data_IF_761936599223
#
_entry.id   IF_761936599223
#
_cell.length_a   1.000
_cell.length_b   1.000
_cell.length_c   1.000
_cell.angle_alpha   90.00
_cell.angle_beta   90.00
_cell.angle_gamma   90.00
#
_symmetry.space_group_name_H-M   'P 1'
#
loop_
_entity.id
_entity.type
_entity.pdbx_description
1 polymer ?
#
# COMPACT_ATOMS: atom_id res chain seq x y z
N UNK A 1 -51.95 53.63 56.93
CA UNK A 1 -51.55 53.24 58.05
C UNK A 1 -50.06 52.65 57.45
N UNK A 2 -49.06 53.13 57.92
CA UNK A 2 -47.95 52.74 58.63
C UNK A 2 -46.54 52.89 57.75
N UNK A 3 -45.83 53.22 57.45
CA UNK A 3 -44.40 53.82 58.21
C UNK A 3 -43.25 53.31 57.45
N UNK A 4 -42.55 54.36 56.74
CA UNK A 4 -41.22 54.74 57.25
C UNK A 4 -40.31 53.83 56.61
N UNK A 5 -38.95 54.06 56.64
CA UNK A 5 -37.81 55.52 56.43
C UNK A 5 -36.87 55.12 55.40
N UNK A 6 -36.49 56.57 55.06
CA UNK A 6 -34.95 56.68 54.66
C UNK A 6 -34.01 56.29 53.38
N UNK A 7 -33.69 56.74 52.74
CA UNK A 7 -32.57 58.23 52.57
C UNK A 7 -32.33 58.57 51.33
N UNK A 8 -32.36 59.83 51.04
CA UNK A 8 -31.81 60.90 50.45
C UNK A 8 -30.61 61.02 49.43
N UNK A 9 -30.60 61.40 48.27
CA UNK A 9 -30.38 62.33 47.42
C UNK A 9 -28.53 63.27 48.51
N UNK A 10 -28.06 64.32 47.49
CA UNK A 10 -27.74 64.76 46.06
C UNK A 10 -26.48 65.44 46.24
N UNK A 11 -26.20 65.85 45.02
CA UNK A 11 -25.04 67.15 44.61
C UNK A 11 -24.06 66.47 45.00
N UNK A 12 -22.84 67.16 44.06
CA UNK A 12 -22.51 67.96 42.66
C UNK A 12 -20.81 68.46 42.92
N UNK A 13 -20.39 68.16 41.68
CA UNK A 13 -19.10 69.54 41.34
C UNK A 13 -17.83 69.69 41.93
N UNK A 14 -16.93 69.56 41.09
CA UNK A 14 -15.62 70.14 40.67
C UNK A 14 -14.57 70.17 41.47
N UNK A 15 -13.25 69.54 40.86
CA UNK A 15 -12.30 69.99 40.92
C UNK A 15 -11.07 70.30 41.68
N UNK A 16 -9.72 70.02 41.31
CA UNK A 16 -8.31 70.28 41.27
C UNK A 16 -7.45 69.52 42.59
N UNK A 17 -6.77 69.26 43.17
CA UNK A 17 -4.73 69.08 41.98
C UNK A 17 -4.27 67.56 42.64
N UNK A 18 -3.65 67.65 41.52
CA UNK A 18 -1.99 67.55 41.80
C UNK A 18 -1.35 66.44 42.67
N UNK A 19 -0.53 65.27 42.61
CA UNK A 19 0.83 64.87 41.73
C UNK A 19 0.62 63.70 42.43
N UNK A 20 1.83 62.08 41.37
CA UNK A 20 2.33 61.25 41.73
C UNK A 20 2.31 60.26 40.97
N UNK A 21 3.56 60.38 40.09
CA UNK A 21 3.99 59.17 39.18
C UNK A 21 3.68 57.69 38.87
N UNK A 22 3.72 57.69 37.88
CA UNK A 22 3.66 56.15 36.94
C UNK A 22 4.13 55.23 37.33
N UNK A 23 3.53 54.17 37.08
CA UNK A 23 4.09 53.11 36.86
C UNK A 23 2.92 52.46 35.71
N UNK A 24 3.73 52.21 34.26
CA UNK A 24 2.24 50.95 33.19
C UNK A 24 2.84 50.03 33.43
N UNK A 25 1.77 49.60 33.77
CA UNK A 25 1.53 48.08 33.11
C UNK A 25 1.00 48.08 31.62
N UNK A 26 1.94 47.50 31.03
CA UNK A 26 1.46 47.33 29.20
C UNK A 26 0.64 46.16 29.80
N UNK A 27 -0.37 46.10 29.31
CA UNK A 27 -1.63 45.20 28.65
C UNK A 27 -1.34 44.69 27.35
N UNK A 28 -0.82 43.86 26.92
CA UNK A 28 -0.63 42.77 25.58
C UNK A 28 -1.61 42.65 25.25
N UNK A 29 -2.38 42.69 24.26
CA UNK A 29 -3.75 42.48 23.95
C UNK A 29 -3.26 41.41 22.90
N UNK A 30 -3.07 40.02 23.08
CA UNK A 30 -2.83 39.00 22.46
C UNK A 30 -4.24 38.47 21.57
N UNK A 31 -3.81 39.22 20.42
CA UNK A 31 -5.20 39.03 19.43
C UNK A 31 -5.37 37.86 19.42
N UNK A 32 -5.87 36.78 19.32
CA UNK A 32 -6.07 35.56 18.88
C UNK A 32 -6.47 35.26 17.63
N UNK A 33 -5.75 35.20 16.57
CA UNK A 33 -6.22 35.54 15.40
C UNK A 33 -6.80 33.59 15.39
N UNK A 34 -8.11 33.51 15.20
CA UNK A 34 -8.67 32.26 14.71
C UNK A 34 -8.57 31.86 13.01
N UNK A 35 -7.33 31.39 13.38
CA UNK A 35 -6.67 30.26 11.50
C UNK A 35 -8.41 29.32 11.73
N UNK A 36 -9.48 30.04 10.85
CA UNK A 36 -10.62 28.79 10.12
C UNK A 36 -9.23 27.72 8.94
N UNK A 37 -8.80 27.03 9.88
CA UNK A 37 -8.18 25.27 9.06
C UNK A 37 -9.89 25.59 7.53
N UNK A 38 -9.87 26.29 6.73
CA UNK A 38 -10.30 25.60 5.32
C UNK A 38 -9.69 24.63 4.83
N UNK A 39 -10.51 23.05 5.22
CA UNK A 39 -10.32 22.05 4.83
C UNK A 39 -10.35 22.31 3.08
N UNK A 40 -10.10 22.62 2.51
CA UNK A 40 -9.29 22.92 1.03
C UNK A 40 -9.47 21.20 0.94
N UNK A 41 -9.85 20.97 -0.02
CA UNK A 41 -10.32 19.82 -0.93
C UNK A 41 -9.14 19.48 -1.63
N UNK A 42 -8.27 18.03 -0.99
CA UNK A 42 -7.03 17.76 -1.73
C UNK A 42 -6.96 18.22 -3.15
N UNK A 43 -6.03 19.01 -3.80
CA UNK A 43 -5.86 18.51 -5.14
C UNK A 43 -6.19 17.25 -5.67
N UNK A 44 -7.13 17.53 -7.14
CA UNK A 44 -7.04 15.96 -7.41
C UNK A 44 -5.45 16.32 -8.36
N UNK A 45 -4.56 15.63 -7.95
CA UNK A 45 -3.39 15.77 -8.84
C UNK A 45 -4.18 14.26 -9.74
N UNK A 46 -3.65 15.29 -10.58
CA UNK A 46 -3.66 13.40 -11.89
C UNK A 46 -2.37 13.05 -11.94
N UNK A 47 -1.94 12.14 -11.45
CA UNK A 47 -0.52 11.65 -11.45
C UNK A 47 -0.74 11.55 -12.74
N UNK A 48 0.84 12.19 -12.97
CA UNK A 48 1.61 11.76 -14.74
C UNK A 48 2.13 11.50 -14.76
N UNK A 49 3.36 10.96 -13.19
CA UNK A 49 4.65 10.22 -13.70
C UNK A 49 4.22 8.63 -12.88
N UNK A 50 4.96 7.98 -13.60
CA UNK A 50 5.08 6.65 -13.03
C UNK A 50 5.16 6.50 -12.00
N UNK A 51 5.59 5.73 -10.85
CA UNK A 51 5.44 5.32 -9.71
C UNK A 51 6.90 4.64 -9.96
N UNK A 52 7.90 5.27 -9.00
CA UNK A 52 9.50 4.79 -8.96
C UNK A 52 9.18 2.86 -8.36
N UNK A 53 10.22 2.22 -8.78
CA UNK A 53 10.36 0.85 -7.79
C UNK A 53 10.23 1.35 -6.35
N UNK A 54 9.43 0.66 -5.79
CA UNK A 54 9.23 1.00 -4.10
C UNK A 54 8.56 0.27 -3.53
N UNK A 55 8.00 0.38 -2.39
CA UNK A 55 6.61 0.03 -1.11
C UNK A 55 5.93 0.88 -1.16
N UNK A 56 4.69 0.62 -1.54
CA UNK A 56 3.66 1.54 -1.53
C UNK A 56 2.39 0.68 -0.94
N UNK A 57 1.80 1.84 -0.12
CA UNK A 57 0.42 1.14 0.71
C UNK A 57 -0.96 2.18 -0.13
N UNK A 58 -1.87 1.22 -0.24
CA UNK A 58 -3.19 1.56 -1.41
C UNK A 58 -4.11 1.34 -0.30
N UNK A 59 -5.28 2.20 0.37
CA UNK A 59 -6.17 2.48 1.30
C UNK A 59 -7.73 2.80 0.20
N UNK A 60 -8.32 2.00 0.55
CA UNK A 60 -9.50 2.01 0.29
C UNK A 60 -10.17 3.50 1.16
N UNK A 61 -10.56 4.30 0.62
CA UNK A 61 -11.09 5.50 1.22
C UNK A 61 -13.00 5.36 0.83
N UNK A 62 -13.62 4.92 1.72
CA UNK A 62 -15.09 4.83 1.26
C UNK A 62 -16.10 5.85 1.47
N UNK A 63 -15.57 6.35 2.31
CA UNK A 63 -16.24 7.84 2.16
C UNK A 63 -15.65 9.01 1.40
N UNK A 64 -15.18 8.27 0.52
CA UNK A 64 -14.13 9.51 -1.00
C UNK A 64 -14.22 9.02 -2.39
N UNK A 65 -14.86 7.86 -2.35
CA UNK A 65 -14.75 7.04 -3.60
C UNK A 65 -13.75 6.69 -4.30
N UNK A 66 -12.35 6.76 -3.46
CA UNK A 66 -11.08 6.95 -4.07
C UNK A 66 -10.19 6.11 -3.23
N UNK A 67 -9.17 5.47 -3.99
CA UNK A 67 -8.20 4.82 -3.19
C UNK A 67 -6.63 5.78 -2.97
N UNK A 68 -6.45 6.27 -1.98
CA UNK A 68 -4.62 6.94 -1.44
C UNK A 68 -3.89 5.65 -1.94
N UNK A 69 -2.46 6.49 -2.69
CA UNK A 69 -1.41 5.58 -2.39
C UNK A 69 -0.16 6.60 -1.67
N UNK A 70 0.25 5.50 -0.64
CA UNK A 70 1.58 6.08 -0.06
C UNK A 70 2.61 5.69 -0.61
N UNK A 71 3.52 6.11 -0.45
CA UNK A 71 4.85 5.96 -0.41
C UNK A 71 5.12 5.82 1.10
N UNK A 72 5.66 4.55 1.37
CA UNK A 72 6.36 4.26 2.40
C UNK A 72 7.68 4.47 2.86
N UNK A 73 8.26 4.81 1.95
CA UNK A 73 9.86 5.61 2.17
C UNK A 73 9.67 7.09 2.36
N UNK A 74 8.59 7.86 1.98
CA UNK A 74 8.45 9.32 2.00
C UNK A 74 7.50 9.98 3.19
N UNK A 75 6.43 8.84 3.42
CA UNK A 75 5.56 8.62 4.26
C UNK A 75 4.49 9.77 3.92
N UNK A 76 4.47 9.80 2.91
CA UNK A 76 3.17 10.70 2.45
C UNK A 76 2.00 10.11 1.34
N UNK A 77 1.31 10.30 1.04
CA UNK A 77 0.61 9.81 -0.40
C UNK A 77 0.74 11.17 -1.30
N UNK A 78 1.28 9.91 -2.20
CA UNK A 78 1.84 10.65 -4.03
C UNK A 78 0.57 10.71 -4.59
N UNK A 79 -0.27 9.52 -4.56
CA UNK A 79 -1.59 9.59 -5.54
C UNK A 79 -2.55 9.18 -5.31
N UNK A 80 -3.59 9.60 -5.81
CA UNK A 80 -5.08 9.58 -5.24
C UNK A 80 -6.00 8.94 -6.59
N UNK A 81 -6.24 7.92 -6.23
CA UNK A 81 -7.00 7.20 -7.87
C UNK A 81 -8.62 7.34 -7.37
N UNK A 82 -9.58 7.69 -8.24
CA UNK A 82 -11.00 7.72 -8.56
C UNK A 82 -11.36 6.10 -8.29
N UNK A 83 -12.60 5.76 -7.79
CA UNK A 83 -12.46 4.09 -8.30
C UNK A 83 -13.72 4.13 -7.98
N UNK A 84 -14.64 3.14 -8.07
CA UNK A 84 -16.05 2.99 -7.40
C UNK A 84 -17.07 3.38 -6.37
N UNK A 85 -17.94 3.32 -6.17
CA UNK A 85 -18.38 3.55 -5.28
C UNK A 85 -18.18 3.00 -3.06
N UNK A 86 -18.09 3.89 -2.41
CA UNK A 86 -17.55 3.18 -1.64
C UNK A 86 -16.89 2.18 -1.78
N UNK A 87 -15.60 2.31 -1.82
CA UNK A 87 -14.74 0.66 -1.92
C UNK A 87 -14.47 0.73 -0.16
N UNK A 88 -14.27 -0.43 -0.33
CA UNK A 88 -14.22 -0.94 1.22
C UNK A 88 -13.28 -2.10 1.78
N UNK A 89 -12.47 -2.95 0.41
CA UNK A 89 -11.29 -3.75 0.71
C UNK A 89 -10.33 -3.72 -0.70
N UNK A 90 -9.06 -3.61 -0.19
CA UNK A 90 -7.86 -3.56 -0.69
C UNK A 90 -6.95 -5.10 -1.57
N UNK A 91 -6.84 -5.34 -2.48
CA UNK A 91 -5.58 -6.52 -2.62
C UNK A 91 -4.80 -6.38 -3.41
N UNK A 92 -3.22 -6.35 -3.28
CA UNK A 92 -2.15 -6.38 -3.78
C UNK A 92 -1.78 -7.26 -4.66
N UNK A 93 -1.85 -7.54 -6.40
CA UNK A 93 -0.72 -8.80 -6.37
C UNK A 93 0.68 -8.75 -6.18
N UNK A 94 1.02 -9.99 -5.73
CA UNK A 94 2.47 -10.33 -5.86
C UNK A 94 3.70 -9.50 -6.91
N UNK A 95 2.94 -9.64 -7.88
CA UNK A 95 4.35 -8.74 -8.97
C UNK A 95 4.25 -7.64 -8.87
N UNK A 96 3.49 -6.83 -7.88
CA UNK A 96 2.96 -5.49 -7.96
C UNK A 96 2.45 -4.55 -9.15
N UNK A 97 1.89 -5.76 -10.01
CA UNK A 97 1.61 -4.97 -11.34
C UNK A 97 -0.43 -4.46 -10.93
N UNK A 98 -0.81 -4.56 -10.00
CA UNK A 98 -2.31 -5.08 -9.87
C UNK A 98 -2.76 -4.61 -8.55
N UNK A 99 -3.92 -3.75 -8.14
CA UNK A 99 -4.31 -3.59 -6.90
C UNK A 99 -6.07 -4.01 -7.23
N UNK A 100 -6.91 -4.72 -6.60
CA UNK A 100 -7.89 -4.63 -6.73
C UNK A 100 -8.76 -4.31 -5.71
N UNK A 101 -9.76 -3.53 -5.90
CA UNK A 101 -10.95 -2.74 -5.37
C UNK A 101 -12.14 -3.22 -5.00
N UNK A 102 -12.57 -3.55 -4.05
CA UNK A 102 -13.76 -3.72 -4.24
C UNK A 102 -14.56 -2.59 -3.57
N UNK A 103 -15.81 -2.45 -4.60
CA UNK A 103 -16.19 -0.73 -4.54
C UNK A 103 -17.98 -1.79 -4.34
N UNK A 104 -18.47 -1.38 -2.68
CA UNK A 104 -19.42 -1.73 -2.00
C UNK A 104 -20.96 -1.26 -2.73
N UNK A 105 -20.35 -0.46 -3.29
CA UNK A 105 -21.89 1.08 -3.44
C UNK A 105 -21.76 0.63 -4.89
N UNK A 106 -20.78 0.55 -6.05
CA UNK A 106 -21.17 0.06 -6.97
C UNK A 106 -21.53 -1.71 -7.40
N UNK A 107 -21.37 -2.28 -6.48
CA UNK A 107 -21.46 -3.68 -7.28
C UNK A 107 -20.72 -4.07 -7.71
N UNK A 108 -18.69 -3.74 -7.58
CA UNK A 108 -18.11 -4.05 -9.16
C UNK A 108 -16.74 -4.41 -8.05
N UNK A 109 -15.57 -4.68 -8.84
CA UNK A 109 -14.25 -4.74 -7.89
C UNK A 109 -13.49 -3.48 -9.39
N UNK A 110 -12.88 -2.09 -8.46
CA UNK A 110 -11.96 -1.29 -9.85
C UNK A 110 -10.26 -2.43 -9.56
N UNK A 111 -10.12 -2.65 -10.63
CA UNK A 111 -8.74 -3.22 -11.43
C UNK A 111 -7.25 -1.89 -11.51
N UNK A 112 -7.04 -1.57 -10.37
CA UNK A 112 -5.63 -0.38 -10.64
C UNK A 112 -4.37 -1.01 -11.23
N UNK A 113 -3.77 -0.75 -12.36
CA UNK A 113 -2.95 -0.49 -12.51
C UNK A 113 -1.85 0.53 -11.62
N UNK A 114 -1.08 -0.11 -11.54
CA UNK A 114 0.34 0.10 -9.70
C UNK A 114 1.29 1.48 -11.02
N UNK A 115 1.51 1.31 -11.91
CA UNK A 115 3.00 1.55 -12.65
C UNK A 115 3.36 1.70 -14.05
N UNK A 116 1.98 1.82 -14.67
CA UNK A 116 1.78 2.39 -15.80
C UNK A 116 2.74 3.48 -16.09
N UNK A 117 3.24 4.47 -17.40
CA UNK A 117 4.11 5.36 -17.27
C UNK A 117 3.33 7.01 -16.83
N UNK A 118 1.71 6.46 -16.37
CA UNK A 118 1.51 7.72 -15.67
C UNK A 118 1.01 7.73 -14.74
N UNK A 119 1.59 6.59 -14.04
CA UNK A 119 0.84 6.50 -12.50
C UNK A 119 -0.28 5.76 -12.39
N UNK A 120 -0.46 5.27 -11.12
CA UNK A 120 -2.02 4.35 -10.81
C UNK A 120 -3.09 4.69 -11.01
N UNK A 121 -3.79 3.99 -12.18
CA UNK A 121 -4.82 4.30 -12.54
C UNK A 121 -5.86 3.43 -13.03
N UNK A 122 -7.30 3.27 -12.81
CA UNK A 122 -8.14 2.65 -13.08
C UNK A 122 -8.05 1.61 -14.68
N UNK A 123 -7.65 0.37 -15.04
CA UNK A 123 -7.49 0.08 -15.85
C UNK A 123 -9.38 -0.92 -16.60
N UNK A 124 -9.87 -1.47 -15.39
CA UNK A 124 -10.98 -1.84 -15.87
C UNK A 124 -12.29 -2.20 -14.48
N UNK A 125 -13.73 -2.37 -14.58
CA UNK A 125 -14.20 -2.45 -13.33
C UNK A 125 -14.86 -4.14 -13.71
N UNK A 126 -15.02 -4.58 -12.63
CA UNK A 126 -15.76 -5.89 -12.69
C UNK A 126 -16.46 -6.37 -12.16
N UNK A 127 -18.17 -6.51 -12.68
CA UNK A 127 -19.46 -6.95 -11.80
C UNK A 127 -18.79 -7.81 -10.96
N UNK A 128 -19.66 -7.93 -9.79
CA UNK A 128 -19.91 -8.82 -8.81
C UNK A 128 -20.72 -8.91 -8.34
N UNK A 129 -21.16 -9.79 -7.02
CA UNK A 129 -22.32 -9.63 -6.34
C UNK A 129 -22.52 -8.87 -5.47
N UNK A 130 -23.94 -8.58 -5.13
CA UNK A 130 -24.15 -7.10 -3.79
C UNK A 130 -23.46 -7.30 -2.85
N UNK A 131 -23.08 -6.16 -2.84
CA UNK A 131 -22.07 -5.57 -1.32
C UNK A 131 -20.97 -6.05 -0.99
N UNK A 132 -19.95 -6.16 -2.38
CA UNK A 132 -19.02 -6.77 -2.56
C UNK A 132 -17.63 -5.86 -1.23
N UNK A 133 -17.46 -7.08 -0.04
CA UNK A 133 -17.05 -6.79 1.31
C UNK A 133 -15.46 -6.78 1.50
N UNK A 134 -14.66 -8.06 0.54
CA UNK A 134 -13.34 -8.33 0.76
C UNK A 134 -13.39 -8.64 -0.40
N UNK A 135 -11.47 -8.78 -0.89
CA UNK A 135 -10.94 -8.99 -1.71
C UNK A 135 -9.54 -9.82 -1.00
N UNK A 136 -9.76 -11.29 -1.94
CA UNK A 136 -8.31 -12.04 -1.51
C UNK A 136 -7.82 -12.88 -2.68
N UNK A 137 -7.08 -12.43 -3.22
CA UNK A 137 -5.74 -13.44 -4.01
C UNK A 137 -5.14 -14.66 -3.53
N UNK A 138 -5.36 -15.34 -4.90
CA UNK A 138 -4.57 -16.84 -4.84
C UNK A 138 -2.51 -16.59 -4.84
N UNK A 139 -2.06 -17.25 -3.94
CA UNK A 139 -0.53 -16.86 -3.96
C UNK A 139 -0.30 -16.50 -5.39
N UNK A 140 -0.54 -17.04 -6.25
CA UNK A 140 0.10 -17.51 -7.99
C UNK A 140 -0.74 -16.18 -8.58
N UNK A 141 -1.44 -15.45 -7.81
CA UNK A 141 -2.43 -14.39 -8.31
C UNK A 141 -3.34 -15.02 -9.71
N UNK A 142 -3.56 -16.17 -9.70
CA UNK A 142 -4.26 -15.97 -10.67
C UNK A 142 -6.29 -16.23 -10.36
N UNK A 143 -6.40 -15.90 -9.26
CA UNK A 143 -7.63 -15.60 -9.14
C UNK A 143 -8.09 -14.70 -7.80
N UNK A 144 -8.88 -14.67 -8.19
CA UNK A 144 -8.85 -13.07 -7.14
C UNK A 144 -10.80 -13.56 -6.47
N UNK A 145 -10.92 -13.76 -4.93
CA UNK A 145 -12.36 -14.21 -4.29
C UNK A 145 -12.53 -12.57 -3.58
N UNK A 146 -13.74 -12.54 -3.73
CA UNK A 146 -14.66 -11.38 -3.89
C UNK A 146 -16.12 -11.57 -2.80
N UNK A 147 -16.02 -11.14 -1.39
CA UNK A 147 -16.84 -11.52 -0.48
C UNK A 147 -18.33 -10.72 -0.44
N UNK A 148 -19.44 -11.38 -0.97
CA UNK A 148 -20.24 -10.23 -1.17
C UNK A 148 -21.78 -10.51 -0.21
N UNK A 149 -21.35 -9.59 0.50
CA UNK A 149 -22.00 -9.47 1.87
C UNK A 149 -23.20 -10.11 1.54
N UNK A 150 -24.06 -9.14 1.14
CA UNK A 150 -25.86 -8.85 1.14
C UNK A 150 -25.85 -9.87 0.14
N UNK A 151 -25.53 -10.77 -0.68
CA UNK A 151 -25.30 -11.29 -1.81
C UNK A 151 -25.32 -13.08 -0.95
N UNK A 152 -24.39 -12.64 -0.13
CA UNK A 152 -24.44 -14.45 0.67
C UNK A 152 -23.15 -15.20 0.21
N UNK A 153 -22.40 -14.66 -1.21
CA UNK A 153 -22.16 -15.27 -1.98
C UNK A 153 -20.38 -15.23 -2.02
N UNK A 154 -19.27 -15.70 -2.50
CA UNK A 154 -17.94 -15.40 -3.08
C UNK A 154 -18.03 -15.57 -4.54
N UNK A 155 -17.48 -14.26 -5.05
CA UNK A 155 -17.22 -14.44 -6.32
C UNK A 155 -16.01 -14.59 -6.61
N UNK A 156 -15.98 -15.58 -8.01
CA UNK A 156 -14.28 -15.82 -8.11
C UNK A 156 -13.89 -15.57 -9.53
N UNK A 157 -12.54 -14.77 -9.32
CA UNK A 157 -12.36 -13.57 -11.19
C UNK A 157 -11.16 -14.42 -11.02
N UNK A 158 -11.26 -15.07 -12.52
CA UNK A 158 -9.55 -15.05 -13.17
C UNK A 158 -9.01 -13.81 -13.45
N UNK A 159 -8.10 -13.46 -12.98
CA UNK A 159 -7.28 -12.33 -13.06
C UNK A 159 -6.90 -11.84 -13.89
N UNK A 160 -6.54 -13.03 -15.20
CA UNK A 160 -6.18 -12.88 -16.56
C UNK A 160 -7.35 -12.47 -17.27
N UNK A 161 -8.04 -13.46 -17.30
CA UNK A 161 -9.36 -12.59 -18.31
C UNK A 161 -10.51 -11.36 -17.74
N UNK A 162 -9.97 -11.25 -16.30
CA UNK A 162 -10.82 -9.80 -15.69
C UNK A 162 -12.49 -10.39 -15.86
N UNK A 163 -12.96 -11.93 -15.35
CA UNK A 163 -14.29 -12.07 -15.45
C UNK A 163 -14.31 -13.06 -14.48
N UNK A 164 -15.68 -12.88 -13.73
CA UNK A 164 -16.31 -14.13 -12.85
C UNK A 164 -16.29 -15.35 -13.65
N UNK A 165 -15.61 -16.17 -13.06
CA UNK A 165 -15.55 -17.53 -13.60
C UNK A 165 -16.23 -18.46 -12.64
N UNK A 166 -16.69 -17.87 -11.61
CA UNK A 166 -17.52 -18.93 -10.55
C UNK A 166 -17.96 -18.36 -9.09
N UNK A 167 -19.39 -18.65 -8.67
CA UNK A 167 -20.17 -18.08 -8.01
C UNK A 167 -20.71 -19.52 -6.89
N UNK A 168 -20.25 -19.07 -5.50
CA UNK A 168 -20.07 -19.82 -4.67
C UNK A 168 -20.70 -19.51 -3.00
N UNK A 169 -21.61 -20.31 -3.04
CA UNK A 169 -22.77 -19.62 -1.97
C UNK A 169 -21.81 -20.02 -0.47
N UNK A 170 -21.93 -18.60 0.19
CA UNK A 170 -21.17 -18.72 1.74
C UNK A 170 -21.37 -18.26 2.81
N UNK A 171 -22.69 -18.18 2.75
CA UNK A 171 -23.34 -17.95 4.26
C UNK A 171 -23.92 -16.26 4.14
N UNK A 172 -24.56 -16.21 4.62
CA UNK A 172 -25.36 -14.10 4.88
C UNK A 172 -24.37 -13.57 5.64
N UNK A 173 -23.82 -12.75 4.61
CA UNK A 173 -22.46 -11.92 5.08
C UNK A 173 -21.37 -12.18 4.97
N UNK A 174 -20.87 -12.46 3.51
CA UNK A 174 -19.28 -12.81 3.83
C UNK A 174 -18.54 -11.29 3.15
N UNK A 175 -18.38 -11.23 4.49
CA UNK A 175 -17.57 -10.17 4.58
C UNK A 175 -16.01 -9.65 4.86
N UNK A 176 -15.24 -11.07 5.32
CA UNK A 176 -13.72 -11.33 5.34
C UNK A 176 -13.45 -12.52 4.44
N UNK A 177 -12.27 -12.48 3.92
CA UNK A 177 -11.59 -13.43 2.80
C UNK A 177 -9.97 -13.48 3.22
N UNK A 178 -9.88 -15.05 3.28
CA UNK A 178 -8.34 -14.98 3.44
C UNK A 178 -8.03 -16.53 2.30
N UNK A 179 -7.21 -16.43 2.06
CA UNK A 179 -6.86 -17.82 1.20
C UNK A 179 -5.30 -18.31 1.87
N UNK A 180 -5.53 -19.49 1.84
CA UNK A 180 -4.25 -19.99 2.44
C UNK A 180 -3.28 -20.32 1.69
N UNK A 181 -1.62 -20.09 2.04
CA UNK A 181 -0.36 -19.76 1.70
C UNK A 181 -0.07 -20.97 0.79
N UNK A 182 -0.95 -21.95 0.64
CA UNK A 182 -0.87 -22.93 -0.59
C UNK A 182 -1.77 -23.28 -1.90
N UNK A 183 -2.92 -21.88 -1.11
CA UNK A 183 -3.62 -21.97 -2.03
C UNK A 183 -4.76 -23.13 -2.79
N UNK A 184 -4.62 -24.08 -1.41
CA UNK A 184 -5.56 -24.69 -1.48
C UNK A 184 -6.82 -24.74 -0.85
N UNK A 185 -7.19 -23.51 0.31
CA UNK A 185 -8.39 -23.43 0.88
C UNK A 185 -8.54 -21.84 0.60
N UNK A 186 -9.77 -21.58 0.89
CA UNK A 186 -10.32 -19.67 0.95
C UNK A 186 -11.11 -20.19 2.11
N UNK A 187 -10.78 -19.18 3.10
CA UNK A 187 -11.70 -18.82 4.30
C UNK A 187 -12.48 -17.77 4.12
N UNK A 188 -14.09 -18.16 4.17
CA UNK A 188 -15.06 -16.74 4.22
C UNK A 188 -15.76 -16.18 5.80
N UNK A 189 -15.22 -15.81 7.00
CA UNK A 189 -16.21 -14.77 7.15
C UNK A 189 -17.88 -14.72 6.98
N UNK A 190 -18.71 -15.70 7.67
CA UNK A 190 -20.03 -15.62 7.54
C UNK A 190 -20.91 -14.52 8.97
N UNK A 191 -21.02 -13.10 8.61
CA UNK A 191 -21.33 -11.96 9.55
C UNK A 191 -22.40 -12.51 10.08
N UNK A 192 -23.73 -12.72 9.50
CA UNK A 192 -25.01 -12.77 9.83
C UNK A 192 -25.15 -14.78 9.96
N UNK A 193 -23.89 -15.57 10.20
CA UNK A 193 -24.28 -16.94 10.19
C UNK A 193 -23.22 -17.46 11.69
N UNK A 194 -22.50 -16.48 12.07
CA UNK A 194 -21.84 -16.53 13.03
C UNK A 194 -20.58 -17.77 13.06
N UNK A 195 -19.85 -18.35 12.33
CA UNK A 195 -19.06 -19.12 11.25
C UNK A 195 -18.35 -18.54 9.93
N UNK A 196 -17.30 -19.56 9.94
CA UNK A 196 -16.75 -19.14 8.98
C UNK A 196 -16.97 -20.56 7.67
N UNK A 197 -16.98 -20.51 6.93
CA UNK A 197 -17.76 -21.22 5.65
C UNK A 197 -15.82 -21.07 4.93
N UNK A 198 -15.73 -22.57 5.09
CA UNK A 198 -14.63 -23.01 4.24
C UNK A 198 -14.71 -23.56 2.89
N UNK A 199 -13.66 -22.74 1.76
CA UNK A 199 -13.85 -23.26 0.07
C UNK A 199 -13.08 -24.04 -0.18
N UNK A 200 -12.80 -25.08 -0.92
CA UNK A 200 -11.50 -25.56 -1.45
C UNK A 200 -11.71 -25.21 -2.65
N UNK A 201 -10.82 -24.31 -3.15
CA UNK A 201 -9.66 -23.60 -4.07
C UNK A 201 -10.21 -24.16 -5.41
N UNK A 202 -9.96 -25.33 -5.14
CA UNK A 202 -9.74 -26.14 -6.67
C UNK A 202 -10.57 -26.78 -7.16
N UNK A 203 -11.90 -26.30 -7.12
CA UNK A 203 -12.81 -27.30 -7.46
C UNK A 203 -13.91 -26.02 -6.71
N UNK A 204 -13.99 -25.23 -6.13
CA UNK A 204 -14.92 -24.00 -5.03
C UNK A 204 -16.14 -24.73 -4.86
N UNK A 205 -15.55 -25.75 -3.99
CA UNK A 205 -17.00 -26.18 -3.51
C UNK A 205 -16.50 -25.73 -1.95
N UNK A 206 -17.85 -26.16 -1.28
CA UNK A 206 -17.63 -25.32 0.27
C UNK A 206 -17.68 -27.18 1.04
N UNK A 207 -16.71 -26.99 1.82
CA UNK A 207 -16.16 -28.26 2.28
C UNK A 207 -16.61 -27.99 3.97
N UNK A 208 -16.64 -26.76 4.33
CA UNK A 208 -16.31 -26.79 6.10
C UNK A 208 -17.28 -25.46 6.20
N UNK A 209 -17.97 -25.22 7.23
CA UNK A 209 -18.61 -24.16 8.10
C UNK A 209 -18.33 -24.11 9.65
N UNK A 210 -17.44 -23.49 9.96
CA UNK A 210 -16.64 -23.63 11.67
C UNK A 210 -17.54 -22.58 11.97
N UNK A 211 -18.05 -22.99 13.47
CA UNK A 211 -18.79 -21.84 14.10
C UNK A 211 -17.72 -21.20 14.91
N UNK A 212 -17.91 -19.71 15.03
CA UNK A 212 -16.48 -18.88 15.67
C UNK A 212 -17.19 -17.43 16.36
N UNK A 213 -18.63 -17.33 16.21
CA UNK A 213 -19.00 -16.39 17.02
C UNK A 213 -20.16 -15.18 16.49
N UNK A 214 -20.23 -14.50 17.30
CA UNK A 214 -21.37 -13.31 16.95
C UNK A 214 -21.51 -12.40 15.49
N UNK A 215 -19.84 -12.09 15.13
CA UNK A 215 -19.48 -11.12 14.11
C UNK A 215 -18.04 -10.88 13.91
N UNK A 216 -18.17 -12.96 13.04
CA UNK A 216 -16.72 -12.79 12.36
C UNK A 216 -16.34 -11.78 11.19
N UNK A 217 -15.29 -10.99 11.46
CA UNK A 217 -15.03 -10.19 10.06
C UNK A 217 -13.90 -10.22 9.43
N UNK A 218 -12.67 -9.37 9.29
CA UNK A 218 -11.22 -9.58 8.70
C UNK A 218 -10.58 -10.46 8.94
N UNK A 219 -10.66 -11.95 8.77
CA UNK A 219 -9.79 -12.68 9.22
C UNK A 219 -8.28 -12.84 8.39
N UNK A 220 -7.44 -13.89 9.44
CA UNK A 220 -6.05 -13.82 8.42
C UNK A 220 -5.57 -15.32 8.98
N UNK A 221 -4.84 -16.01 7.85
CA UNK A 221 -4.40 -17.19 7.94
C UNK A 221 -3.78 -17.06 8.02
N UNK A 222 -2.15 -18.22 9.37
CA UNK A 222 -0.98 -18.28 9.58
C UNK A 222 0.04 -18.13 8.51
N UNK A 223 1.32 -17.82 8.06
CA UNK A 223 2.17 -18.29 7.47
C UNK A 223 2.28 -19.69 7.24
N UNK A 224 2.29 -20.57 8.16
CA UNK A 224 2.62 -21.96 7.94
C UNK A 224 1.31 -22.75 7.29
N UNK A 225 0.08 -22.25 7.42
CA UNK A 225 -1.54 -22.94 6.82
C UNK A 225 -2.12 -22.98 7.67
N UNK A 226 -1.75 -23.54 9.41
CA UNK A 226 -2.43 -24.60 10.17
C UNK A 226 -3.08 -23.60 10.89
N UNK A 227 -3.29 -22.63 11.01
CA UNK A 227 -3.95 -21.23 11.72
C UNK A 227 -4.97 -20.24 11.08
N UNK A 228 -6.29 -20.49 11.27
CA UNK A 228 -6.98 -18.94 10.84
C UNK A 228 -7.29 -18.32 12.22
N UNK A 229 -7.12 -17.04 12.38
CA UNK A 229 -7.40 -15.81 12.98
C UNK A 229 -8.49 -14.82 12.63
N UNK A 230 -9.66 -15.29 13.70
CA UNK A 230 -10.81 -14.00 12.98
C UNK A 230 -11.02 -13.50 14.00
N UNK A 231 -11.02 -12.29 13.97
CA UNK A 231 -11.52 -10.89 14.56
C UNK A 231 -13.24 -11.17 14.73
N UNK A 232 -13.76 -11.44 16.12
CA UNK A 232 -15.23 -11.36 16.00
C UNK A 232 -15.72 -10.97 17.08
N UNK A 233 -16.21 -8.85 16.38
CA UNK A 233 -16.48 -7.78 16.39
C UNK A 233 -17.64 -7.93 17.77
N UNK A 234 -18.62 -8.85 17.52
CA UNK A 234 -20.02 -9.01 18.45
C UNK A 234 -19.66 -9.56 19.48
N UNK A 235 -18.32 -10.46 20.08
CA UNK A 235 -17.68 -11.55 21.01
C UNK A 235 -16.97 -10.37 21.85
N UNK A 236 -15.99 -9.88 21.01
CA UNK A 236 -14.71 -8.91 21.32
C UNK A 236 -14.17 -9.84 21.56
N UNK A 237 -13.39 -10.99 20.95
CA UNK A 237 -12.54 -11.74 21.43
C UNK A 237 -11.79 -12.36 19.60
N UNK A 238 -10.72 -12.91 19.40
CA UNK A 238 -10.32 -13.68 18.69
C UNK A 238 -10.65 -14.83 18.28
N UNK A 239 -11.27 -15.63 17.85
CA UNK A 239 -11.31 -16.45 17.11
C UNK A 239 -10.16 -17.42 16.68
N UNK A 240 -9.66 -18.34 16.89
CA UNK A 240 -8.28 -19.29 16.50
C UNK A 240 -8.60 -20.57 16.06
N UNK A 241 -9.46 -20.64 14.53
CA UNK A 241 -9.39 -22.03 13.95
C UNK A 241 -8.22 -22.63 13.47
N UNK A 242 -7.58 -24.18 13.87
CA UNK A 242 -7.08 -25.25 13.64
C UNK A 242 -7.68 -25.91 12.69
N UNK A 243 -6.82 -25.65 11.46
CA UNK A 243 -7.38 -25.79 9.81
C UNK A 243 -6.88 -27.35 9.44
N UNK A 244 -6.77 -28.20 10.70
CA UNK A 244 -6.59 -29.34 10.53
C UNK A 244 -7.37 -30.48 10.92
N UNK A 245 -8.01 -29.59 11.94
CA UNK A 245 -9.21 -30.22 12.76
C UNK A 245 -10.61 -29.88 12.76
N UNK A 246 -10.41 -28.37 12.10
CA UNK A 246 -11.48 -27.40 12.58
C UNK A 246 -12.10 -26.78 13.86
N UNK A 247 -11.43 -27.19 14.84
CA UNK A 247 -11.25 -26.91 16.39
C UNK A 247 -11.23 -25.56 16.72
N UNK A 248 -11.79 -24.83 17.29
CA UNK A 248 -11.50 -23.39 17.78
C UNK A 248 -11.17 -23.57 19.17
N UNK A 249 -10.61 -22.61 19.49
CA UNK A 249 -10.28 -21.66 20.45
C UNK A 249 -10.61 -20.18 20.56
N UNK A 250 -10.12 -19.60 21.61
CA UNK A 250 -11.07 -17.75 21.76
C UNK A 250 -9.93 -17.10 22.56
N UNK A 251 -9.54 -16.09 22.07
CA UNK A 251 -8.37 -15.17 22.80
C UNK A 251 -9.04 -13.81 23.06
N UNK A 252 -9.34 -13.09 24.38
CA UNK A 252 -10.11 -12.58 24.73
C UNK A 252 -9.24 -10.96 24.17
N UNK A 253 -9.40 -10.54 23.31
CA UNK A 253 -9.15 -8.60 22.76
C UNK A 253 -9.42 -7.72 23.54
N UNK A 254 -10.67 -7.54 23.46
CA UNK A 254 -11.46 -6.38 24.26
C UNK A 254 -12.28 -5.60 23.35
N UNK A 255 -12.95 -5.15 23.90
CA UNK A 255 -13.80 -4.03 22.51
C UNK A 255 -14.87 -4.23 21.50
N UNK A 256 -14.15 -4.29 20.32
CA UNK A 256 -14.65 -4.50 19.24
C UNK A 256 -13.71 -4.55 18.24
N UNK A 257 -13.05 -6.29 18.02
CA UNK A 257 -11.32 -6.11 17.39
C UNK A 257 -12.51 -6.36 15.46
N UNK A 258 -11.54 -5.70 15.09
CA UNK A 258 -11.80 -5.20 13.31
C UNK A 258 -11.27 -6.26 12.26
N UNK A 259 -9.38 -6.24 12.35
CA UNK A 259 -8.93 -6.66 11.06
C UNK A 259 -7.88 -7.51 11.53
N UNK A 260 -7.24 -8.69 11.67
CA UNK A 260 -5.71 -9.34 12.24
C UNK A 260 -5.26 -9.38 10.89
N UNK A 261 -3.93 -9.53 10.99
CA UNK A 261 -3.17 -10.10 10.21
C UNK A 261 -1.40 -10.30 11.15
N UNK A 262 -1.24 -11.34 10.15
CA UNK A 262 -0.06 -12.32 10.61
C UNK A 262 1.40 -11.84 10.51
N UNK A 263 2.36 -11.94 11.54
CA UNK A 263 4.01 -11.25 11.12
C UNK A 263 4.35 -12.71 9.88
N UNK A 264 5.20 -12.96 9.65
CA UNK A 264 5.51 -13.85 8.45
C UNK A 264 6.22 -15.07 9.31
N UNK A 265 7.19 -14.77 10.10
CA UNK A 265 6.98 -16.25 11.13
C UNK A 265 6.19 -16.95 11.99
N UNK A 266 5.01 -16.04 12.08
CA UNK A 266 3.95 -16.57 12.17
C UNK A 266 3.68 -16.46 14.10
N UNK A 267 4.63 -15.73 14.65
CA UNK A 267 4.93 -15.30 15.99
C UNK A 267 3.66 -14.58 16.86
N UNK A 268 3.04 -13.58 15.76
CA UNK A 268 2.85 -13.03 16.05
C UNK A 268 1.54 -12.25 15.84
N UNK A 269 0.07 -12.52 16.07
CA UNK A 269 -1.20 -11.70 15.38
C UNK A 269 -1.14 -10.17 15.81
N UNK A 270 -1.31 -9.08 14.99
CA UNK A 270 -1.73 -8.03 15.01
C UNK A 270 -3.28 -7.73 14.81
N UNK A 271 -3.99 -7.11 15.82
CA UNK A 271 -5.53 -7.25 15.77
C UNK A 271 -6.29 -5.98 16.19
N UNK A 272 -6.61 -4.86 15.03
CA UNK A 272 -7.33 -3.66 15.35
C UNK A 272 -8.18 -4.03 16.44
N UNK A 273 -8.70 -2.98 17.55
CA UNK A 273 -9.84 -2.88 18.07
C UNK A 273 -10.64 -1.52 17.94
N UNK A 274 -11.72 -1.31 16.92
CA UNK A 274 -12.37 -0.46 16.91
C UNK A 274 -12.95 0.47 18.25
N UNK A 275 -13.52 -0.37 19.24
CA UNK A 275 -13.61 0.19 20.16
C UNK A 275 -12.90 1.25 20.91
N UNK A 276 -11.27 0.44 21.42
CA UNK A 276 -10.46 1.13 21.85
C UNK A 276 -9.57 1.95 21.27
N UNK A 277 -9.73 1.85 20.35
CA UNK A 277 -8.45 2.89 19.01
C UNK A 277 -7.06 2.08 19.28
N UNK A 278 -7.02 0.83 19.72
CA UNK A 278 -5.60 0.14 19.27
C UNK A 278 -5.22 -1.23 18.40
N UNK A 279 -3.90 -1.20 18.21
CA UNK A 279 -3.31 -2.41 17.99
C UNK A 279 -3.11 -3.49 18.89
N UNK A 280 -4.29 -4.59 19.17
CA UNK A 280 -3.73 -5.39 20.34
C UNK A 280 -2.79 -6.95 19.43
N UNK A 281 -1.92 -7.23 20.23
CA UNK A 281 -0.56 -8.22 20.01
C UNK A 281 -1.17 -8.91 20.53
N UNK A 282 -1.19 -10.52 19.61
CA UNK A 282 -1.65 -11.64 20.56
C UNK A 282 -0.30 -12.37 20.38
N UNK A 283 0.70 -13.25 20.91
CA UNK A 283 1.50 -14.31 21.04
C UNK A 283 0.75 -15.16 20.96
N UNK A 284 1.39 -15.80 19.17
CA UNK A 284 0.83 -17.15 19.03
C UNK A 284 0.98 -18.61 19.83
N UNK A 285 2.31 -18.35 20.88
CA UNK A 285 2.63 -19.60 20.96
C UNK A 285 1.62 -19.87 22.36
N UNK A 286 1.46 -18.63 23.08
CA UNK A 286 0.93 -18.57 24.44
C UNK A 286 -1.02 -18.40 24.11
N UNK A 287 -1.50 -17.85 22.98
CA UNK A 287 -2.68 -17.55 22.89
C UNK A 287 -3.01 -16.90 23.75
N UNK A 288 -2.34 -15.60 23.75
CA UNK A 288 -2.15 -14.48 25.19
C UNK A 288 -2.41 -13.09 24.19
N UNK A 289 -2.69 -11.94 24.93
CA UNK A 289 -2.35 -10.20 24.26
C UNK A 289 -1.40 -9.97 24.91
N UNK A 290 0.10 -9.74 24.59
CA UNK A 290 1.12 -9.37 25.24
C UNK A 290 1.41 -7.33 25.16
N UNK A 291 0.77 -6.94 24.23
CA UNK A 291 0.48 -5.77 24.33
C UNK A 291 -0.08 -5.25 23.30
N UNK A 292 -0.60 -3.78 23.32
CA UNK A 292 -1.16 -3.00 22.47
C UNK A 292 -0.87 -1.69 21.94
N UNK A 293 -0.90 -1.13 21.01
CA UNK A 293 -0.08 0.31 20.21
C UNK A 293 -1.75 1.03 19.67
N UNK A 294 -1.71 2.20 20.60
CA UNK A 294 -2.38 3.42 20.46
C UNK A 294 -2.77 3.81 18.92
N UNK A 295 -3.51 3.60 18.30
CA UNK A 295 -3.92 4.30 17.11
C UNK A 295 -4.57 5.45 16.92
N UNK A 296 -5.33 5.77 15.24
CA UNK A 296 -6.28 6.96 15.38
C UNK A 296 -8.00 6.03 15.92
N UNK A 297 -8.64 7.19 15.63
CA UNK A 297 -10.19 6.52 16.02
C UNK A 297 -10.75 5.02 15.03
N UNK A 298 -11.40 4.35 15.80
CA UNK A 298 -12.13 3.06 15.42
C UNK A 298 -11.26 2.58 13.98
N UNK A 299 -9.86 2.07 14.47
CA UNK A 299 -9.13 1.57 13.83
C UNK A 299 -9.87 -0.12 12.53
N UNK A 300 -9.63 0.17 11.62
CA UNK A 300 -10.18 -1.09 10.63
C UNK A 300 -9.34 -1.38 10.18
N UNK A 301 -8.97 -1.97 8.83
CA UNK A 301 -7.89 -2.86 8.31
C UNK A 301 -6.45 -2.71 8.35
N UNK A 302 -5.94 -3.57 8.61
CA UNK A 302 -4.35 -3.63 8.92
C UNK A 302 -3.37 -4.37 7.58
N UNK A 303 -2.35 -3.40 8.00
CA UNK A 303 -1.77 -4.36 6.79
C UNK A 303 0.08 -4.09 7.09
N UNK A 304 1.18 -5.11 6.95
CA UNK A 304 2.16 -5.08 7.64
C UNK A 304 3.19 -4.89 6.56
N UNK A 305 3.72 -3.97 6.50
CA UNK A 305 5.67 -3.54 6.01
C UNK A 305 6.27 -4.23 6.75
N UNK A 306 6.79 -5.58 5.93
CA UNK A 306 8.18 -6.09 6.65
C UNK A 306 9.31 -5.83 5.60
N UNK A 307 10.07 -5.58 6.00
CA UNK A 307 11.35 -5.46 5.50
C UNK A 307 12.67 -5.39 6.89
N UNK A 308 14.46 -5.85 5.63
CA UNK A 308 15.13 -6.10 7.08
C UNK A 308 15.78 -5.12 7.97
N UNK A 309 15.23 -4.14 7.20
CA UNK A 309 15.60 -2.66 8.26
C UNK A 309 14.76 -2.45 9.04
N UNK A 310 13.65 -3.26 9.55
CA UNK A 310 12.54 -2.86 10.48
C UNK A 310 10.78 -3.23 10.03
N UNK A 311 10.03 -3.89 10.56
CA UNK A 311 9.03 -3.94 10.12
C UNK A 311 7.66 -3.03 10.41
N UNK A 312 6.96 -2.38 9.93
CA UNK A 312 5.86 -1.62 10.40
C UNK A 312 4.59 -1.92 10.26
N UNK A 313 3.43 -1.42 10.57
CA UNK A 313 2.20 -1.69 11.07
C UNK A 313 1.58 -0.31 9.46
N UNK A 314 0.59 -0.91 9.24
CA UNK A 314 -0.30 0.27 8.68
C UNK A 314 -1.26 0.53 9.07
N UNK A 315 -2.58 1.36 9.71
CA UNK A 315 -3.70 1.02 9.85
C UNK A 315 -4.83 2.32 9.79
N UNK A 316 -5.91 1.63 9.12
CA UNK A 316 -6.74 2.78 8.52
C UNK A 316 -7.54 3.31 9.77
N UNK A 317 -7.32 4.06 9.81
CA UNK A 317 -8.52 4.95 10.50
C UNK A 317 -9.19 5.63 10.52
N UNK A 318 -10.42 4.91 10.59
CA UNK A 318 -12.10 4.82 9.99
C UNK A 318 -12.45 6.15 10.62
N UNK A 319 -12.31 6.58 11.87
CA UNK A 319 -12.66 7.96 12.37
C UNK A 319 -11.86 8.97 12.45
N UNK A 320 -11.08 8.86 11.39
CA UNK A 320 -10.14 10.16 11.73
C UNK A 320 -9.24 10.51 10.15
N UNK A 321 -9.70 9.49 9.26
CA UNK A 321 -9.38 9.93 7.96
C UNK A 321 -7.46 9.69 7.73
N UNK A 322 -7.19 9.04 8.19
CA UNK A 322 -5.85 8.63 8.41
C UNK A 322 -5.51 7.19 8.53
N UNK A 323 -4.07 7.33 8.02
CA UNK A 323 -3.31 5.87 8.44
C UNK A 323 -2.12 6.19 9.32
N UNK A 324 -2.39 5.30 10.76
CA UNK A 324 -1.28 5.34 11.54
C UNK A 324 -0.56 4.13 10.99
N UNK A 325 1.23 4.11 11.32
CA UNK A 325 1.99 3.89 11.15
C UNK A 325 3.02 3.39 11.98
N UNK A 326 2.79 1.96 13.02
CA UNK A 326 3.31 1.70 13.78
C UNK A 326 4.58 0.87 13.69
N UNK A 327 6.15 0.92 13.98
CA UNK A 327 6.97 0.34 14.01
C UNK A 327 7.04 -0.69 15.15
N UNK A 328 6.84 -1.73 14.41
CA UNK A 328 6.77 -3.04 15.31
C UNK A 328 7.52 -3.46 16.33
N UNK A 329 8.77 -3.44 16.23
CA UNK A 329 10.14 -3.38 16.61
C UNK A 329 10.19 -2.83 18.20
N UNK A 330 9.80 -1.71 17.81
CA UNK A 330 9.88 -0.57 19.01
C UNK A 330 8.36 -0.06 19.61
N UNK A 331 7.32 -0.55 19.14
CA UNK A 331 5.74 -0.24 19.23
C UNK A 331 5.89 1.64 19.13
N UNK A 332 6.68 2.28 18.73
CA UNK A 332 6.74 3.80 18.41
C UNK A 332 5.55 3.82 17.36
N UNK A 333 4.76 5.15 17.38
CA UNK A 333 3.59 5.22 16.32
C UNK A 333 4.10 6.60 15.77
N UNK A 334 3.99 6.82 14.67
CA UNK A 334 4.51 7.99 13.48
C UNK A 334 3.19 8.64 13.53
N UNK A 335 3.60 10.30 13.21
CA UNK A 335 2.73 11.23 12.85
C UNK A 335 1.54 10.40 11.67
N UNK A 336 0.79 10.48 11.76
CA UNK A 336 -0.58 9.60 11.12
C UNK A 336 -0.79 10.81 9.66
N UNK A 337 -0.74 9.60 8.18
CA UNK A 337 -0.56 10.06 7.25
C UNK A 337 -2.21 10.50 6.82
N UNK A 338 -2.83 11.78 6.58
CA UNK A 338 -3.88 12.03 6.40
C UNK A 338 -4.10 11.26 5.03
N UNK A 339 -5.25 10.72 4.70
CA UNK A 339 -5.91 10.15 3.27
C UNK A 339 -7.71 10.61 3.27
N UNK A 340 -8.22 10.09 2.67
CA UNK A 340 -9.30 10.30 2.20
C UNK A 340 -10.63 9.64 3.61
N UNK A 341 -11.61 10.30 3.27
CA UNK A 341 -13.24 9.75 4.45
C UNK A 341 -13.17 8.71 3.74
N UNK A 342 -13.30 8.04 5.51
CA UNK A 342 -13.85 6.85 6.16
C UNK A 342 -12.86 5.58 5.33
N UNK A 343 -11.67 5.75 5.83
CA UNK A 343 -10.54 4.99 4.69
C UNK A 343 -10.71 3.49 6.03
N UNK A 344 -10.80 2.54 4.81
CA UNK A 344 -11.35 0.98 5.70
C UNK A 344 -10.47 -0.08 5.61
N UNK A 345 -10.05 -0.22 4.46
CA UNK A 345 -8.96 -1.31 4.38
C UNK A 345 -7.58 -0.85 3.88
N UNK A 346 -6.63 -1.26 3.54
CA UNK A 346 -5.30 -1.08 3.04
C UNK A 346 -4.17 -2.61 2.74
N UNK A 347 -3.67 -2.59 1.56
CA UNK A 347 -3.33 -3.26 1.20
C UNK A 347 -1.31 -2.30 0.54
N UNK A 348 -0.42 -3.55 1.14
CA UNK A 348 1.02 -3.20 0.59
C UNK A 348 1.45 -3.99 -0.71
N UNK A 349 2.08 -3.04 -1.33
CA UNK A 349 2.15 -3.07 -2.99
C UNK A 349 3.56 -3.45 -3.04
N UNK A 350 4.54 -3.87 -3.65
CA UNK A 350 6.19 -3.52 -4.11
C UNK A 350 5.91 -3.73 -5.40
N UNK A 351 6.26 -2.13 -5.92
CA UNK A 351 7.06 -2.46 -7.50
C UNK A 351 7.92 -2.44 -7.57
N UNK A 352 8.67 -3.65 -8.33
CA UNK A 352 10.06 -4.09 -8.50
C UNK A 352 10.40 -3.56 -9.36
N UNK A 353 11.64 -3.50 -9.41
CA UNK A 353 12.74 -2.77 -10.51
C UNK A 353 12.60 -4.00 -12.40
N UNK A 354 12.19 -2.59 -12.86
CA UNK A 354 11.95 -3.83 -14.21
C UNK A 354 13.00 -4.36 -15.12
N UNK A 355 13.51 -5.61 -15.61
CA UNK A 355 14.35 -5.68 -16.23
C UNK A 355 14.93 -5.44 -17.51
N UNK A 356 16.21 -4.93 -17.56
CA UNK A 356 16.04 -4.33 -18.66
C UNK A 356 17.24 -5.73 -19.67
N UNK A 357 17.31 -5.52 -20.97
CA UNK A 357 17.73 -5.81 -21.71
C UNK A 357 18.96 -4.66 -22.95
N UNK A 358 20.03 -4.90 -22.40
CA UNK A 358 21.08 -4.24 -23.37
C UNK A 358 21.47 -5.18 -24.66
N UNK A 359 21.53 -4.55 -26.16
CA UNK A 359 22.13 -4.97 -26.86
C UNK A 359 23.39 -4.32 -27.75
N UNK A 360 24.54 -4.85 -27.62
CA UNK A 360 25.71 -4.05 -28.08
C UNK A 360 25.62 -4.21 -30.00
N UNK A 361 25.96 -3.07 -30.23
CA UNK A 361 26.35 -2.90 -31.78
C UNK A 361 27.47 -3.50 -32.21
N UNK A 362 27.70 -3.51 -33.59
CA UNK A 362 29.28 -3.71 -34.14
C UNK A 362 29.83 -2.24 -34.33
N UNK A 363 31.28 -2.21 -33.56
CA UNK A 363 31.42 -1.05 -33.79
C UNK A 363 32.91 -0.95 -35.20
N UNK A 364 32.75 0.04 -35.88
CA UNK A 364 33.55 0.06 -37.12
C UNK A 364 34.72 0.84 -36.80
N UNK A 365 35.93 0.04 -36.96
CA UNK A 365 37.40 1.41 -36.83
C UNK A 365 37.52 1.57 -38.32
N UNK A 366 37.62 2.70 -38.57
CA UNK A 366 38.72 3.24 -39.78
C UNK A 366 40.17 3.76 -39.75
N UNK A 367 40.72 3.28 -40.38
CA UNK A 367 42.04 3.14 -40.58
C UNK A 367 42.62 4.80 -41.39
N UNK A 368 42.21 5.27 -41.14
CA UNK A 368 41.88 7.04 -41.43
C UNK A 368 42.63 7.72 -40.04
N UNK A 369 43.33 8.96 -40.38
CA UNK A 369 44.17 9.96 -39.68
C UNK A 369 43.23 10.52 -38.46
N UNK A 370 42.41 10.56 -38.67
CA UNK A 370 40.98 10.96 -37.65
C UNK A 370 40.04 9.94 -37.35
N UNK A 371 40.41 8.54 -37.73
CA UNK A 371 39.27 7.37 -37.08
C UNK A 371 38.29 7.68 -36.07
N UNK A 372 37.24 8.26 -36.26
CA UNK A 372 36.53 7.61 -35.23
C UNK A 372 35.71 6.37 -34.93
N UNK A 373 35.80 5.93 -33.90
CA UNK A 373 35.45 4.43 -33.02
C UNK A 373 34.15 4.84 -32.94
N UNK A 374 32.76 4.36 -33.56
CA UNK A 374 31.59 4.47 -33.08
C UNK A 374 30.75 3.08 -32.50
N UNK A 375 31.23 3.05 -31.12
CA UNK A 375 30.86 2.82 -30.01
C UNK A 375 29.13 2.60 -29.95
N UNK A 376 28.47 1.56 -29.65
CA UNK A 376 26.39 2.00 -29.71
C UNK A 376 26.16 0.64 -29.04
N UNK A 377 25.21 0.78 -28.09
CA UNK A 377 24.11 -0.13 -27.59
C UNK A 377 22.67 1.00 -27.01
N UNK A 378 22.06 0.01 -27.80
CA UNK A 378 20.37 0.11 -27.20
C UNK A 378 19.71 -0.88 -26.23
N UNK A 379 19.39 -0.13 -25.04
CA UNK A 379 18.56 -0.38 -23.79
C UNK A 379 17.32 -0.16 -24.03
N UNK A 380 16.77 -1.54 -23.75
CA UNK A 380 15.16 -1.57 -23.09
C UNK A 380 14.70 -2.37 -22.52
N UNK A 381 13.42 -2.12 -22.08
CA UNK A 381 13.13 -3.03 -20.52
C UNK A 381 11.34 -3.21 -21.20
N UNK A 382 10.90 -4.32 -21.05
CA UNK A 382 9.85 -4.82 -21.61
C UNK A 382 9.52 -4.68 -23.06
N UNK A 383 10.81 -4.29 -23.93
CA UNK A 383 10.90 -4.22 -25.22
C UNK A 383 10.89 -3.02 -25.52
N UNK A 384 10.32 -2.02 -24.59
CA UNK A 384 10.27 -0.35 -24.94
C UNK A 384 11.73 -0.16 -24.95
N UNK A 385 12.02 1.12 -25.53
CA UNK A 385 13.77 1.91 -25.13
C UNK A 385 13.55 2.82 -24.15
N UNK A 386 14.76 2.72 -23.48
CA UNK A 386 14.63 3.10 -22.15
C UNK A 386 15.72 4.63 -21.91
N UNK A 387 15.18 5.93 -22.10
CA UNK A 387 16.03 6.78 -22.13
C UNK A 387 16.81 7.39 -20.98
N UNK A 388 18.13 8.44 -21.40
CA UNK A 388 18.01 9.08 -19.78
C UNK A 388 19.71 8.02 -19.19
N UNK A 389 19.35 6.88 -19.97
CA UNK A 389 20.81 6.09 -18.70
C UNK A 389 21.79 6.13 -19.51
N UNK A 390 22.97 6.14 -18.63
CA UNK A 390 24.44 6.13 -18.85
C UNK A 390 24.48 4.65 -18.98
N UNK A 391 25.06 4.07 -20.28
CA UNK A 391 25.93 3.45 -20.52
C UNK A 391 27.10 3.30 -20.50
N UNK A 392 28.36 2.34 -19.80
CA UNK A 392 29.41 2.57 -20.12
C UNK A 392 29.81 1.73 -20.72
N UNK A 393 31.21 1.68 -21.62
CA UNK A 393 31.27 0.64 -22.96
C UNK A 393 33.26 0.87 -22.15
N UNK A 394 33.50 -0.72 -22.07
CA UNK A 394 34.94 -1.21 -21.61
C UNK A 394 35.21 -2.15 -22.41
N UNK A 395 36.79 -1.98 -22.85
CA UNK A 395 37.16 -3.07 -23.11
C UNK A 395 36.64 -4.28 -22.74
N UNK A 396 37.39 -5.82 -23.30
CA UNK A 396 36.59 -6.97 -22.67
C UNK A 396 37.64 -7.70 -21.19
N UNK A 397 38.45 -6.88 -20.82
CA UNK A 397 39.27 -6.90 -19.87
C UNK A 397 38.94 -5.85 -18.91
N UNK A 398 37.81 -5.42 -18.74
CA UNK A 398 37.30 -4.06 -17.83
C UNK A 398 38.21 -2.73 -17.95
N UNK A 399 38.59 -2.31 -19.22
CA UNK A 399 39.47 -0.99 -18.95
C UNK A 399 38.52 0.02 -20.19
N UNK A 400 38.62 1.27 -19.40
CA UNK A 400 37.44 2.12 -19.74
C UNK A 400 37.85 2.64 -21.10
N UNK A 401 36.34 2.64 -21.84
CA UNK A 401 36.59 2.96 -23.37
C UNK A 401 36.12 4.59 -23.75
N UNK A 402 34.60 4.26 -22.91
CA UNK A 402 33.79 5.49 -23.01
C UNK A 402 32.39 5.38 -22.01
N UNK A 403 31.97 6.71 -21.90
CA UNK A 403 30.72 6.72 -21.42
C UNK A 403 29.61 7.35 -22.18
N UNK A 404 28.17 6.70 -23.01
CA UNK A 404 27.72 7.66 -23.47
C UNK A 404 25.79 7.59 -22.84
N UNK A 405 24.63 8.44 -23.16
CA UNK A 405 23.19 8.64 -22.31
C UNK A 405 22.58 8.76 -23.11
N UNK A 406 21.40 7.36 -23.21
CA UNK A 406 20.99 6.56 -23.66
C UNK A 406 19.92 7.76 -24.26
N UNK A 407 19.51 7.79 -25.95
CA UNK A 407 18.29 9.05 -26.48
C UNK A 407 17.04 8.13 -26.33
N UNK A 408 16.12 9.03 -26.76
CA UNK A 408 14.79 8.77 -26.52
C UNK A 408 14.58 7.39 -27.47
N UNK A 409 15.03 7.00 -28.16
CA UNK A 409 15.37 5.87 -28.44
C UNK A 409 16.33 4.48 -27.87
N UNK A 410 16.15 4.70 -26.74
CA UNK A 410 17.27 3.63 -26.07
C UNK A 410 18.69 3.39 -26.46
N UNK A 411 19.07 4.19 -27.46
CA UNK A 411 20.51 4.36 -28.43
C UNK A 411 21.81 5.00 -27.45
N UNK A 412 22.61 4.72 -26.88
CA UNK A 412 23.63 5.27 -26.22
C UNK A 412 24.97 4.69 -27.70
N UNK A 413 25.40 6.20 -27.75
CA UNK A 413 26.49 6.53 -28.97
C UNK A 413 27.57 6.97 -28.70
N UNK A 414 29.31 6.92 -28.34
CA UNK A 414 30.11 7.23 -28.02
C UNK A 414 30.93 7.29 -29.57
N UNK A 415 32.15 8.59 -29.57
CA UNK A 415 33.10 8.29 -30.41
C UNK A 415 34.36 8.25 -29.17
N UNK A 416 35.58 6.96 -29.38
CA UNK A 416 36.74 6.94 -28.45
C UNK A 416 37.42 7.76 -29.61
N UNK A 417 38.42 8.53 -28.93
CA UNK A 417 39.82 8.68 -29.43
C UNK A 417 40.56 7.98 -30.10
N UNK A 418 41.31 8.24 -30.96
CA UNK A 418 42.39 7.37 -31.62
C UNK A 418 42.80 6.25 -30.74
N UNK A 419 42.98 5.99 -29.96
CA UNK A 419 43.79 5.05 -28.80
C UNK A 419 42.74 3.88 -28.75
N UNK A 420 41.85 3.27 -29.13
CA UNK A 420 41.00 2.13 -28.80
C UNK A 420 42.11 0.97 -30.24
N UNK A 421 42.41 1.88 -30.98
CA UNK A 421 44.04 0.90 -31.56
C UNK A 421 44.91 0.54 -31.26
N UNK A 422 44.92 1.02 -29.63
CA UNK A 422 46.50 0.36 -29.07
C UNK A 422 46.12 -0.90 -28.19
N UNK A 423 44.58 -0.88 -28.22
CA UNK A 423 44.27 -2.54 -27.70
C UNK A 423 44.20 -3.65 -28.41
N UNK A 424 44.48 -4.25 -28.76
CA UNK A 424 44.45 -5.75 -29.73
C UNK A 424 43.69 -6.40 -29.11
N UNK A 425 43.34 -6.57 -27.71
CA UNK A 425 42.31 -7.09 -27.26
C UNK A 425 40.73 -6.46 -27.79
N UNK A 426 40.65 -5.28 -28.05
CA UNK A 426 38.99 -4.86 -28.62
C UNK A 426 39.15 -5.31 -30.01
N UNK A 427 39.95 -5.01 -31.02
CA UNK A 427 40.49 -5.66 -32.08
C UNK A 427 39.47 -7.09 -32.33
N UNK A 428 40.33 -7.93 -31.79
CA UNK A 428 40.38 -9.16 -31.72
C UNK A 428 38.98 -9.51 -30.92
N UNK A 429 38.73 -9.09 -29.83
CA UNK A 429 37.59 -9.59 -28.77
C UNK A 429 36.59 -8.84 -28.73
N UNK A 430 36.18 -7.34 -29.48
CA UNK A 430 35.24 -7.08 -29.40
C UNK A 430 34.89 -5.69 -28.11
N UNK A 431 34.18 -5.44 -27.72
CA UNK A 431 33.64 -4.59 -26.65
C UNK A 431 32.60 -4.87 -25.50
N UNK A 432 32.71 -4.24 -24.30
CA UNK A 432 31.10 -4.53 -23.87
C UNK A 432 30.87 -3.33 -22.99
N UNK A 433 29.59 -3.67 -23.67
CA UNK A 433 28.38 -2.51 -22.70
C UNK A 433 27.78 -2.87 -21.51
N UNK A 434 27.72 -1.92 -21.08
CA UNK A 434 27.35 -2.19 -18.88
C UNK A 434 26.23 -1.13 -18.94
N UNK A 435 25.04 -1.46 -18.38
CA UNK A 435 24.44 -0.52 -17.69
C UNK A 435 23.83 -0.86 -15.79
N UNK A 436 24.56 -0.23 -15.07
CA UNK A 436 24.39 -0.22 -13.92
C UNK A 436 23.37 -0.56 -13.22
N UNK A 437 22.37 -0.52 -14.05
CA UNK A 437 21.43 -0.16 -13.40
C UNK A 437 20.63 0.95 -12.40
N UNK A 438 19.57 0.97 -12.09
CA UNK A 438 18.90 2.23 -10.73
C UNK A 438 18.14 1.42 -10.21
N UNK A 439 17.45 2.34 -9.21
CA UNK A 439 15.98 2.21 -8.14
C UNK A 439 14.89 1.15 -9.73
N UNK A 440 14.67 1.77 -10.82
CA UNK A 440 13.63 1.26 -11.48
C UNK A 440 13.84 0.65 -12.30
N UNK A 441 15.62 0.09 -12.63
CA UNK A 441 15.19 -0.81 -13.66
C UNK A 441 16.80 -1.42 -13.30
N UNK A 442 16.55 -3.04 -13.61
CA UNK A 442 17.68 -3.61 -13.38
C UNK A 442 19.19 -3.73 -14.27
N UNK A 443 20.54 -3.69 -13.64
CA UNK A 443 21.35 -3.64 -14.23
C UNK A 443 21.96 -4.78 -15.75
N UNK A 444 22.21 -4.66 -16.52
CA UNK A 444 22.29 -5.37 -18.08
C UNK A 444 23.80 -5.14 -18.68
N UNK A 445 24.19 -5.79 -19.44
CA UNK A 445 25.54 -5.82 -20.35
C UNK A 445 25.20 -6.62 -21.21
N UNK A 446 26.15 -6.38 -21.99
CA UNK A 446 25.94 -6.61 -23.95
C UNK A 446 27.66 -6.81 -24.09
N UNK A 447 28.12 -7.63 -25.10
CA UNK A 447 29.19 -7.74 -25.76
C UNK A 447 28.48 -7.62 -27.35
N UNK A 448 29.25 -6.52 -27.43
CA UNK A 448 29.76 -5.97 -29.08
C UNK A 448 30.86 -5.94 -30.00
N UNK A 449 30.51 -6.35 -31.13
CA UNK A 449 32.00 -6.80 -32.25
C UNK A 449 32.67 -5.71 -32.83
N UNK A 450 33.71 -6.07 -32.77
CA UNK A 450 34.20 -4.84 -33.54
C UNK A 450 34.77 -5.51 -35.18
N UNK A 451 34.70 -4.42 -36.44
CA UNK A 451 35.01 -5.20 -37.43
C UNK A 451 35.89 -3.98 -37.84
N UNK A 452 36.93 -4.29 -39.29
CA UNK A 452 37.70 -2.82 -39.20
C UNK A 452 36.86 -2.61 -41.07
N UNK A 453 37.53 -1.06 -41.08
CA UNK A 453 36.52 -0.73 -42.68
C UNK A 453 37.87 -0.04 -43.46
#
# INVERSE_FOLDING_TARGET
MTWSSQQHSAFRLSALSRMGAMRRVAVVAISALTAVAAFGAAPSHAVTAALPAGTYVYVANAGSNSVSVIDTAAQAVVATVAVGSAPTAVAASADGHRVYVTDSGSNDVSVIDTGGAGGPTVLSTIPVGRQPQAAALSPDGSRLYVGNDVAGTVSVIDTAAGSVIATVAAGPGAEGLAVSPDGSRVYAADTGGAAVTVINAADDSVVATVGVGATPINLAVAPDGKHVYVPDYGSGDLAVIDTATDGVSFVPIGGRPHSAAVNPNGSAVYVTDAASGVVAVVDTGTDSVTSSFSVGAAPHGIALKVAPGGSSAYVADYGAASVSVVDLGSGAVAAPIGVGNNPVDLAVSVIKPVATALSAGTAYLTLLPLGESNLNATLTANGAPVAGQTITFTDVDGGPLCRATTNAKGKAVCSTAPGLLDSVSVLLSGYRASYAGNQNYLPSSAHGNTALL
#
